data_IF_153589811833
#
_entry.id   IF_153589811833
#
_cell.length_a   1.000
_cell.length_b   1.000
_cell.length_c   1.000
_cell.angle_alpha   90.00
_cell.angle_beta   90.00
_cell.angle_gamma   90.00
#
_symmetry.space_group_name_H-M   'P 1'
#
loop_
_entity.id
_entity.type
_entity.pdbx_description
1 polymer ?
#
# COMPACT_ATOMS: atom_id res chain seq x y z
N UNK A 1 -23.34 12.41 28.96
CA UNK A 1 -22.27 11.43 29.61
C UNK A 1 -20.95 10.92 28.22
N UNK A 2 -19.75 11.18 28.91
CA UNK A 2 -18.99 11.19 28.32
C UNK A 2 -18.44 10.55 27.46
N UNK A 3 -18.16 12.10 26.34
CA UNK A 3 -17.39 11.86 24.62
C UNK A 3 -15.79 11.72 25.64
N UNK A 4 -15.55 10.67 25.45
CA UNK A 4 -13.86 10.12 26.78
C UNK A 4 -13.75 8.55 26.33
N UNK A 5 -13.47 8.70 25.16
CA UNK A 5 -12.71 7.32 24.48
C UNK A 5 -11.89 8.07 23.50
N UNK A 6 -10.35 7.89 23.39
CA UNK A 6 -9.52 7.97 22.53
C UNK A 6 -9.91 7.48 21.47
N UNK A 7 -10.71 8.34 20.11
CA UNK A 7 -11.10 7.88 18.78
C UNK A 7 -10.70 7.42 18.06
N UNK A 8 -8.61 7.25 18.39
CA UNK A 8 -7.98 6.75 17.49
C UNK A 8 -8.01 5.21 18.05
N UNK A 9 -8.62 5.14 19.40
CA UNK A 9 -8.23 3.61 19.66
C UNK A 9 -9.17 2.32 18.42
N UNK A 10 -9.83 2.84 17.98
CA UNK A 10 -10.22 2.45 16.80
C UNK A 10 -9.18 1.48 15.59
N UNK A 11 -8.64 2.66 15.55
CA UNK A 11 -7.54 2.49 14.43
C UNK A 11 -5.93 2.25 15.16
N UNK A 12 -6.40 1.06 16.16
CA UNK A 12 -4.85 0.94 16.59
C UNK A 12 -4.35 -0.78 15.98
N UNK A 13 -3.15 -0.81 16.29
CA UNK A 13 -2.14 -1.78 15.28
C UNK A 13 -2.99 -2.83 14.63
N UNK A 14 -3.08 -2.50 13.53
CA UNK A 14 -3.92 -3.84 12.47
C UNK A 14 -3.01 -5.06 12.56
N UNK A 15 -3.76 -6.47 12.30
CA UNK A 15 -3.03 -7.52 12.14
C UNK A 15 -2.31 -7.62 10.51
N UNK A 16 -1.07 -8.33 10.61
CA UNK A 16 -0.30 -8.19 9.80
C UNK A 16 -1.16 -9.54 8.98
N UNK A 17 -1.36 -9.11 8.15
CA UNK A 17 -1.75 -10.38 6.46
C UNK A 17 -0.46 -11.18 5.98
N UNK A 18 -1.18 -12.20 5.90
CA UNK A 18 -0.02 -13.46 5.27
C UNK A 18 0.79 -12.71 4.27
N UNK A 19 2.13 -12.58 3.95
CA UNK A 19 2.18 -12.24 2.63
C UNK A 19 1.75 -12.98 1.23
N UNK A 20 1.30 -14.29 1.83
CA UNK A 20 0.71 -14.67 0.43
C UNK A 20 -0.62 -14.57 -0.27
N UNK A 21 -1.32 -13.63 1.00
CA UNK A 21 -2.80 -13.44 0.88
C UNK A 21 -3.11 -11.93 0.95
N UNK A 22 -2.21 -11.28 0.83
CA UNK A 22 -1.86 -9.84 0.91
C UNK A 22 -2.84 -9.26 -0.36
N UNK A 23 -3.99 -8.67 -0.57
CA UNK A 23 -4.45 -7.69 -1.63
C UNK A 23 -3.38 -7.00 -2.28
N UNK A 24 -2.88 -6.75 -3.76
CA UNK A 24 -1.91 -6.12 -4.27
C UNK A 24 -0.61 -6.74 -4.63
N UNK A 25 -0.44 -7.41 -3.97
CA UNK A 25 0.69 -8.18 -4.52
C UNK A 25 -0.10 -9.90 -5.62
N UNK A 26 0.72 -8.84 -7.17
CA UNK A 26 0.44 -10.17 -7.96
C UNK A 26 0.65 -11.51 -8.15
N UNK A 27 0.31 -12.65 -8.25
CA UNK A 27 0.80 -13.52 -8.26
C UNK A 27 1.52 -14.26 -7.08
N UNK A 28 1.00 -14.15 -5.75
CA UNK A 28 1.72 -13.93 -4.61
C UNK A 28 2.46 -15.33 -3.96
N UNK A 29 1.86 -16.19 -4.34
CA UNK A 29 2.82 -17.81 -4.87
C UNK A 29 4.02 -17.82 -5.22
N UNK A 30 4.47 -17.07 -6.59
CA UNK A 30 5.30 -17.04 -7.53
C UNK A 30 6.37 -16.35 -6.49
N UNK A 31 5.63 -15.00 -6.08
CA UNK A 31 6.73 -14.28 -5.40
C UNK A 31 7.37 -14.80 -3.97
N UNK A 32 6.55 -15.39 -3.14
CA UNK A 32 6.99 -16.02 -1.96
C UNK A 32 7.94 -16.75 -2.59
N UNK A 33 7.81 -17.83 -3.16
CA UNK A 33 8.83 -19.19 -3.77
C UNK A 33 10.12 -17.85 -3.93
N UNK A 34 10.41 -16.85 -4.61
CA UNK A 34 11.33 -16.58 -4.94
C UNK A 34 12.36 -15.74 -4.36
N UNK A 35 11.42 -15.55 -2.88
CA UNK A 35 12.08 -14.08 -1.93
C UNK A 35 11.91 -14.84 -0.85
N UNK A 36 12.95 -13.92 0.05
CA UNK A 36 12.43 -14.40 1.90
C UNK A 36 11.33 -13.14 1.97
N UNK A 37 10.28 -13.19 2.55
CA UNK A 37 9.52 -11.72 2.23
C UNK A 37 9.09 -12.25 4.12
N UNK A 38 9.04 -11.45 4.78
CA UNK A 38 9.02 -11.00 6.38
C UNK A 38 7.66 -10.25 6.68
N UNK A 39 7.18 -9.95 7.21
CA UNK A 39 6.06 -8.39 7.71
C UNK A 39 6.33 -8.77 9.38
N UNK A 40 6.11 -7.22 9.87
CA UNK A 40 5.93 -6.87 11.14
C UNK A 40 5.45 -5.98 11.39
N UNK A 41 4.39 -5.93 13.28
CA UNK A 41 3.86 -4.74 13.18
C UNK A 41 4.32 -4.01 14.01
N UNK A 42 3.35 -2.90 14.02
CA UNK A 42 4.13 -1.73 14.57
C UNK A 42 3.83 -1.14 16.34
N UNK A 43 4.87 -0.69 16.52
CA UNK A 43 4.26 -0.56 18.01
C UNK A 43 3.19 0.71 18.14
N UNK A 44 2.67 0.92 19.61
CA UNK A 44 1.70 1.98 19.37
C UNK A 44 1.91 3.15 19.17
N UNK A 45 3.80 3.36 19.50
CA UNK A 45 4.27 4.82 19.34
C UNK A 45 3.92 5.12 17.87
N UNK A 46 3.77 4.50 16.79
CA UNK A 46 3.63 4.88 15.50
C UNK A 46 2.16 4.63 14.37
N UNK A 47 1.41 3.40 14.68
CA UNK A 47 0.87 2.58 14.57
C UNK A 47 -0.47 3.71 13.89
N UNK A 48 -0.08 4.87 14.68
CA UNK A 48 -1.64 6.09 14.20
C UNK A 48 -1.50 6.12 12.78
N UNK A 49 -0.34 5.95 12.31
CA UNK A 49 0.48 6.83 11.04
C UNK A 49 0.64 5.22 10.09
N UNK A 50 1.67 4.57 10.65
CA UNK A 50 2.33 3.74 10.40
C UNK A 50 1.01 2.03 10.31
N UNK A 51 1.11 1.30 9.04
CA UNK A 51 0.27 0.00 9.13
C UNK A 51 0.63 -1.09 9.44
N UNK A 52 2.41 -1.33 8.67
CA UNK A 52 3.55 -2.54 9.06
C UNK A 52 4.52 -2.46 8.26
N UNK A 53 5.52 -3.33 8.55
CA UNK A 53 6.77 -2.98 7.96
C UNK A 53 6.80 -4.65 7.45
N UNK A 54 7.52 -4.45 5.99
CA UNK A 54 7.94 -5.65 5.72
C UNK A 54 9.04 -6.01 5.11
N UNK A 55 9.98 -6.63 4.63
CA UNK A 55 11.23 -6.91 4.74
C UNK A 55 11.32 -8.13 3.54
N UNK A 56 12.06 -7.88 2.06
CA UNK A 56 12.36 -8.74 1.36
C UNK A 56 14.01 -8.97 1.19
N UNK A 57 14.35 -9.93 0.86
CA UNK A 57 15.58 -10.05 0.53
C UNK A 57 15.35 -11.54 -0.96
N UNK A 58 16.31 -11.39 -1.94
CA UNK A 58 16.47 -11.67 -3.23
C UNK A 58 18.17 -12.09 -3.22
N UNK A 59 18.19 -13.64 -3.45
CA UNK A 59 20.10 -13.71 -4.67
C UNK A 59 19.41 -14.67 -6.02
N UNK A 60 19.60 -13.89 -6.83
CA UNK A 60 19.18 -14.30 -7.82
C UNK A 60 20.88 -14.75 -9.27
N UNK A 61 21.73 -14.64 -8.27
CA UNK A 61 23.04 -14.94 -9.03
C UNK A 61 23.14 -16.17 -9.43
N UNK A 62 23.13 -15.97 -11.16
CA UNK A 62 23.48 -17.27 -11.99
C UNK A 62 21.51 -17.47 -12.46
N UNK A 63 20.48 -16.66 -12.03
CA UNK A 63 19.24 -16.74 -12.81
C UNK A 63 18.63 -15.95 -13.20
N UNK A 64 18.22 -15.78 -14.27
CA UNK A 64 17.57 -14.96 -15.09
C UNK A 64 16.63 -14.13 -14.11
N UNK A 65 16.54 -12.67 -14.32
CA UNK A 65 15.89 -11.07 -13.56
C UNK A 65 14.54 -11.89 -13.56
N UNK A 66 13.94 -11.27 -12.39
CA UNK A 66 12.43 -11.65 -12.36
C UNK A 66 11.89 -10.05 -11.76
N UNK A 67 10.57 -10.26 -13.06
CA UNK A 67 9.75 -8.74 -12.59
C UNK A 67 8.67 -9.18 -11.81
N UNK A 68 8.98 -8.68 -10.84
CA UNK A 68 7.90 -8.38 -9.37
C UNK A 68 7.01 -7.11 -10.10
N UNK A 69 5.65 -7.55 -10.08
CA UNK A 69 4.78 -6.89 -10.17
C UNK A 69 3.65 -6.43 -8.73
N UNK A 70 3.35 -5.68 -8.72
CA UNK A 70 2.92 -4.90 -7.65
C UNK A 70 1.30 -3.96 -7.96
N UNK A 71 0.78 -4.18 -7.54
CA UNK A 71 -0.95 -2.95 -7.72
C UNK A 71 -0.83 -2.77 -6.74
N UNK A 72 -0.09 -1.20 -6.85
CA UNK A 72 0.08 -0.03 -5.59
C UNK A 72 -1.27 -0.39 -4.52
N UNK A 73 -1.00 0.11 -3.15
CA UNK A 73 -1.89 0.47 -2.10
C UNK A 73 -2.11 2.34 -2.41
N UNK A 74 -3.07 2.57 -1.78
CA UNK A 74 -3.44 4.07 -1.88
C UNK A 74 -2.41 4.42 -0.30
N UNK A 75 -1.17 4.32 -0.66
CA UNK A 75 -0.62 4.76 0.91
C UNK A 75 0.94 5.04 0.09
N UNK A 76 1.85 5.82 0.94
CA UNK A 76 3.02 6.08 0.64
C UNK A 76 4.16 4.75 1.68
N UNK A 77 5.02 4.73 1.07
CA UNK A 77 5.90 4.03 1.39
C UNK A 77 7.38 4.61 1.99
N UNK A 78 8.08 4.08 2.87
CA UNK A 78 9.43 4.57 2.90
C UNK A 78 10.13 2.98 2.43
N UNK A 79 11.11 3.39 1.87
CA UNK A 79 11.93 1.99 2.11
C UNK A 79 13.35 2.18 2.27
N UNK A 80 14.03 1.07 2.31
CA UNK A 80 15.70 1.12 2.94
C UNK A 80 16.38 -0.14 2.02
N UNK A 81 16.54 0.24 0.93
CA UNK A 81 17.18 -0.55 0.15
C UNK A 81 18.50 -0.71 -0.44
N UNK A 82 19.31 -2.11 -1.08
CA UNK A 82 20.09 -2.27 -1.42
C UNK A 82 20.46 -2.82 -1.98
N UNK A 83 20.32 -2.85 -3.56
CA UNK A 83 20.46 -3.10 -5.07
C UNK A 83 21.32 -2.95 -5.88
N UNK A 84 21.22 -3.85 -6.83
CA UNK A 84 22.22 -3.01 -7.77
C UNK A 84 22.10 -1.64 -8.65
N UNK A 85 21.14 -1.37 -8.77
CA UNK A 85 20.52 0.35 -8.71
C UNK A 85 20.50 0.92 -8.37
N UNK A 86 20.22 1.09 -7.14
CA UNK A 86 20.18 1.96 -6.11
C UNK A 86 20.51 1.50 -4.55
N UNK A 87 21.15 2.13 -3.90
CA UNK A 87 21.18 1.83 -1.79
C UNK A 87 20.77 3.03 -1.32
N UNK A 88 20.00 3.27 -0.09
CA UNK A 88 19.58 4.50 0.22
C UNK A 88 18.07 4.01 1.11
N UNK A 89 17.79 5.31 1.63
CA UNK A 89 16.12 5.30 1.67
C UNK A 89 15.54 6.07 0.85
N UNK A 90 14.43 5.43 0.89
CA UNK A 90 13.46 6.19 -0.37
C UNK A 90 12.16 6.83 0.38
N UNK A 91 11.25 7.53 -0.23
CA UNK A 91 10.00 7.73 -0.18
C UNK A 91 9.40 7.80 -1.41
N UNK A 92 8.44 6.31 -1.37
CA UNK A 92 7.72 6.40 -2.69
C UNK A 92 6.31 6.78 -2.64
N UNK A 93 5.92 7.67 -3.16
CA UNK A 93 3.94 8.22 -3.32
C UNK A 93 3.46 6.90 -3.97
N UNK A 94 2.40 7.11 -4.23
CA UNK A 94 1.25 6.01 -4.67
C UNK A 94 1.17 6.36 -6.43
N UNK A 95 2.20 4.81 -7.00
CA UNK A 95 2.21 4.63 -8.41
C UNK A 95 0.78 4.53 -9.10
N UNK A 96 0.22 5.58 -10.05
CA UNK A 96 -1.21 5.09 -10.54
C UNK A 96 -1.64 4.05 -11.45
N UNK A 97 -0.20 3.77 -12.18
CA UNK A 97 0.11 2.91 -12.68
C UNK A 97 0.50 1.07 -12.09
N UNK A 98 0.41 0.77 -13.11
CA UNK A 98 1.28 -1.13 -12.47
C UNK A 98 3.09 -0.77 -12.23
N UNK A 99 3.47 -0.93 -10.90
CA UNK A 99 4.61 -0.76 -10.72
C UNK A 99 5.44 -2.04 -10.71
N UNK A 100 5.97 -2.03 -12.00
CA UNK A 100 7.10 -3.50 -11.90
C UNK A 100 8.57 -3.08 -11.64
N UNK A 101 8.84 -3.99 -11.04
CA UNK A 101 10.37 -4.05 -10.56
C UNK A 101 11.07 -4.94 -10.44
N UNK A 102 12.45 -4.81 -11.27
CA UNK A 102 13.11 -6.34 -11.78
C UNK A 102 13.95 -6.51 -10.87
N UNK A 103 13.84 -7.36 -10.15
CA UNK A 103 14.32 -8.14 -9.11
C UNK A 103 15.83 -9.19 -10.06
N UNK A 104 17.23 -8.48 -10.04
CA UNK A 104 18.23 -9.03 -10.43
C UNK A 104 19.71 -9.29 -9.48
N UNK A 105 20.64 -10.09 -9.68
CA UNK A 105 21.58 -9.73 -8.67
C UNK A 105 21.33 -10.62 -7.11
N UNK A 106 21.87 -10.09 -6.17
CA UNK A 106 21.21 -10.23 -4.91
C UNK A 106 21.03 -8.34 -4.36
N UNK A 107 20.21 -8.39 -3.47
CA UNK A 107 19.62 -7.29 -3.14
C UNK A 107 18.37 -7.32 -1.88
N UNK A 108 18.18 -6.65 -1.29
CA UNK A 108 17.29 -6.38 0.10
C UNK A 108 16.40 -4.80 -0.06
N UNK A 109 15.29 -5.15 0.89
CA UNK A 109 14.13 -3.83 0.86
C UNK A 109 13.83 -3.85 2.09
N UNK A 110 13.74 -3.03 3.07
CA UNK A 110 12.82 -2.78 4.42
C UNK A 110 12.15 -2.13 3.63
N UNK A 111 10.97 -2.24 4.02
CA UNK A 111 9.76 -1.52 3.90
C UNK A 111 9.05 -0.84 5.02
N UNK A 112 8.36 0.30 4.98
CA UNK A 112 7.37 0.70 6.06
C UNK A 112 6.09 1.23 4.75
N UNK A 113 5.05 0.78 5.48
CA UNK A 113 3.34 1.31 4.89
C UNK A 113 2.80 2.14 5.98
N UNK A 114 3.15 3.18 5.21
CA UNK A 114 2.03 4.02 5.69
C UNK A 114 0.77 3.62 5.73
N UNK A 115 -0.70 3.85 6.45
CA UNK A 115 -1.79 4.12 6.68
C UNK A 115 -2.04 4.90 5.20
N UNK A 116 -3.16 4.81 4.51
CA UNK A 116 -3.58 5.66 3.75
C UNK A 116 -3.53 6.87 4.09
N UNK A 117 -3.17 8.07 4.09
CA UNK A 117 -3.30 9.86 4.51
C UNK A 117 -2.57 9.71 5.49
N UNK A 118 -1.87 8.24 5.79
CA UNK A 118 -0.80 8.69 7.37
C UNK A 118 0.35 9.39 7.19
N UNK A 119 1.16 9.39 6.05
CA UNK A 119 2.12 10.10 5.47
C UNK A 119 1.94 12.04 5.50
N UNK A 120 1.25 11.85 4.76
CA UNK A 120 0.40 13.48 5.01
C UNK A 120 0.17 14.14 6.26
N UNK A 121 -0.22 12.86 7.13
CA UNK A 121 -0.93 13.44 8.34
C UNK A 121 0.64 13.36 9.21
N UNK A 122 1.29 12.92 8.97
CA UNK A 122 2.59 12.77 9.70
C UNK A 122 3.64 14.06 9.51
N UNK A 123 4.08 14.04 8.37
CA UNK A 123 4.84 15.21 7.47
C UNK A 123 4.47 16.37 7.51
N UNK A 124 2.65 16.67 7.25
CA UNK A 124 2.30 18.02 6.95
C UNK A 124 2.36 17.94 5.61
N UNK A 125 2.78 17.20 4.47
CA UNK A 125 3.04 17.53 3.13
C UNK A 125 1.73 17.29 2.50
N UNK A 126 1.76 18.16 1.46
CA UNK A 126 0.46 17.63 -0.12
C UNK A 126 1.50 16.35 -0.41
N UNK A 127 0.74 15.23 -0.47
CA UNK A 127 0.76 14.01 -0.74
C UNK A 127 0.92 13.76 -2.22
N UNK A 128 -0.02 14.44 -2.93
CA UNK A 128 -0.49 14.67 -4.38
C UNK A 128 0.78 15.11 -5.12
N UNK A 129 2.11 15.89 -4.65
CA UNK A 129 3.44 15.99 -4.98
C UNK A 129 4.21 14.71 -5.59
N UNK A 130 3.72 13.69 -4.73
CA UNK A 130 4.75 12.48 -4.44
C UNK A 130 4.09 11.42 -5.78
N UNK A 131 2.83 11.75 -5.99
CA UNK A 131 1.71 10.61 -6.68
C UNK A 131 3.19 10.73 -7.83
N UNK A 132 3.30 9.16 -8.80
CA UNK A 132 4.19 8.85 -9.34
C UNK A 132 5.53 8.94 -9.20
N UNK A 133 6.09 9.18 -8.33
CA UNK A 133 7.38 9.37 -7.75
C UNK A 133 7.45 8.67 -6.37
N UNK A 134 9.42 9.06 -6.74
CA UNK A 134 10.11 8.16 -5.73
C UNK A 134 11.43 9.68 -5.75
N UNK A 135 11.50 9.90 -4.32
CA UNK A 135 12.72 10.72 -3.99
C UNK A 135 13.34 10.06 -2.85
N UNK A 136 14.71 10.21 -2.65
CA UNK A 136 15.43 9.99 -1.73
C UNK A 136 14.69 10.82 0.15
N UNK A 137 15.18 9.81 1.06
CA UNK A 137 14.61 9.90 2.12
C UNK A 137 14.89 11.16 2.49
N UNK A 138 16.28 11.98 2.45
CA UNK A 138 16.81 13.23 2.69
C UNK A 138 16.18 14.25 2.38
N UNK A 139 15.19 13.77 1.42
CA UNK A 139 14.70 15.33 0.53
C UNK A 139 13.75 15.48 1.53
N UNK A 140 12.95 14.69 2.07
CA UNK A 140 11.18 14.98 2.85
C UNK A 140 12.05 14.95 3.91
N UNK A 141 13.07 14.14 4.82
CA UNK A 141 14.04 14.68 5.86
C UNK A 141 14.97 14.65 6.05
N UNK A 142 15.39 15.78 6.11
CA UNK A 142 16.87 15.96 6.19
C UNK A 142 17.86 15.58 7.01
N UNK A 143 17.16 15.80 8.25
CA UNK A 143 17.33 14.67 9.71
C UNK A 143 17.87 13.54 9.86
N UNK A 144 17.26 12.79 8.37
CA UNK A 144 17.43 11.35 8.42
C UNK A 144 19.22 10.83 8.73
N UNK A 145 19.72 11.27 8.18
CA UNK A 145 21.62 11.54 8.62
C UNK A 145 22.02 9.75 8.01
N UNK A 146 22.37 9.23 8.99
CA UNK A 146 23.13 8.09 8.69
C UNK A 146 21.61 6.39 8.29
N UNK A 147 20.38 7.14 8.71
CA UNK A 147 19.77 6.01 9.30
C UNK A 147 19.11 5.12 8.30
N UNK A 148 19.15 5.05 6.99
CA UNK A 148 19.81 3.78 5.92
C UNK A 148 20.68 3.30 5.89
N UNK A 149 21.82 3.77 6.35
CA UNK A 149 22.71 2.42 6.23
C UNK A 149 22.75 1.93 7.57
N UNK A 150 22.33 2.88 8.77
CA UNK A 150 22.16 1.65 10.28
C UNK A 150 21.11 0.53 9.90
N UNK A 151 19.59 0.63 9.19
CA UNK A 151 19.05 0.01 9.19
C UNK A 151 19.08 -1.23 8.32
N UNK A 152 20.36 -0.85 7.05
CA UNK A 152 20.76 -1.87 6.14
C UNK A 152 21.94 -2.42 6.94
N UNK A 153 22.84 -2.46 7.80
CA UNK A 153 23.30 -2.98 8.49
C UNK A 153 22.61 -3.81 10.16
N UNK A 154 22.12 -3.29 10.42
CA UNK A 154 21.44 -4.59 11.40
C UNK A 154 20.81 -5.94 10.24
N UNK A 155 21.20 -6.89 11.19
CA UNK A 155 20.88 -8.36 10.59
C UNK A 155 19.45 -8.87 10.96
N UNK A 156 19.02 -8.15 12.19
CA UNK A 156 17.81 -8.61 12.54
C UNK A 156 16.73 -7.38 12.30
N UNK A 157 15.54 -7.96 11.78
CA UNK A 157 14.53 -7.29 11.05
C UNK A 157 13.79 -6.36 12.81
N UNK A 158 13.44 -6.88 13.69
CA UNK A 158 13.07 -6.06 15.03
C UNK A 158 13.39 -5.39 15.26
N UNK A 159 15.48 -5.27 15.43
CA UNK A 159 16.41 -3.98 15.45
C UNK A 159 15.92 -2.89 14.25
N UNK A 160 15.85 -3.48 12.90
CA UNK A 160 15.46 -2.92 11.66
C UNK A 160 14.08 -1.52 12.41
N UNK A 161 13.11 -2.52 12.76
CA UNK A 161 11.86 -1.68 12.84
C UNK A 161 12.16 -0.39 13.91
N UNK A 162 12.72 -0.83 14.80
CA UNK A 162 13.06 -0.35 16.47
C UNK A 162 13.60 1.39 16.16
N UNK A 163 14.89 0.87 14.50
CA UNK A 163 15.76 2.14 14.77
C UNK A 163 15.14 3.17 13.89
N UNK A 164 14.15 3.11 13.06
CA UNK A 164 12.93 3.26 12.06
C UNK A 164 12.23 3.75 12.83
N UNK A 165 11.51 3.04 13.67
CA UNK A 165 10.54 3.72 14.84
C UNK A 165 10.62 5.37 15.52
N UNK A 166 11.95 4.76 16.46
CA UNK A 166 12.90 5.68 17.19
C UNK A 166 13.21 7.21 16.05
N UNK A 167 13.51 6.97 14.86
CA UNK A 167 13.52 7.76 14.05
C UNK A 167 12.00 8.86 13.57
N UNK A 168 11.12 7.92 13.13
CA UNK A 168 9.59 8.24 13.07
C UNK A 168 9.29 9.49 14.28
N UNK A 169 9.92 8.80 15.27
CA UNK A 169 9.24 9.15 16.69
C UNK A 169 9.93 10.68 16.58
N UNK A 170 10.97 10.58 16.50
CA UNK A 170 11.84 11.92 16.82
C UNK A 170 11.60 12.81 15.62
N UNK A 171 10.88 12.71 14.35
CA UNK A 171 10.86 13.19 13.14
C UNK A 171 9.39 13.88 13.76
N UNK A 172 8.62 13.71 14.15
CA UNK A 172 7.07 13.85 14.60
C UNK A 172 7.50 15.59 14.96
N UNK A 173 6.78 16.14 14.00
CA UNK A 173 6.39 17.71 14.31
C UNK A 173 5.55 18.25 15.63
N UNK A 174 4.61 16.74 16.17
CA UNK A 174 4.01 16.85 17.55
C UNK A 174 2.59 16.34 17.07
N UNK A 175 2.33 15.71 18.05
CA UNK A 175 1.42 14.58 18.12
C UNK A 175 -0.72 15.14 17.76
N UNK A 176 -0.81 16.23 17.10
CA UNK A 176 -1.47 17.02 17.29
C UNK A 176 -2.90 15.97 16.96
N UNK A 177 -4.18 15.84 17.49
CA UNK A 177 -5.00 15.55 16.56
C UNK A 177 -5.51 15.90 15.45
N UNK A 178 -5.44 15.34 14.31
CA UNK A 178 -5.61 15.69 12.67
C UNK A 178 -6.92 15.10 12.76
N UNK A 179 -8.38 15.50 12.62
CA UNK A 179 -9.42 15.40 12.91
C UNK A 179 -9.92 14.79 10.94
N UNK A 180 -9.43 15.75 10.38
CA UNK A 180 -9.23 15.51 8.75
C UNK A 180 -8.52 14.30 8.31
N UNK A 181 -7.55 13.95 8.75
CA UNK A 181 -7.22 12.88 8.64
C UNK A 181 -7.78 11.52 8.92
N UNK A 182 -8.23 11.71 10.50
CA UNK A 182 -9.27 10.68 11.08
C UNK A 182 -10.57 10.27 10.00
N UNK A 183 -10.73 11.26 9.54
CA UNK A 183 -12.42 11.46 8.30
C UNK A 183 -11.87 10.30 7.24
N UNK A 184 -10.48 11.05 6.96
CA UNK A 184 -9.81 10.28 5.08
C UNK A 184 -9.68 8.70 5.51
N UNK A 185 -8.95 8.56 6.98
CA UNK A 185 -8.83 7.11 7.06
C UNK A 185 -9.95 6.37 7.38
N UNK A 186 -10.80 6.93 8.03
CA UNK A 186 -12.60 6.32 8.25
C UNK A 186 -13.03 5.97 6.53
N UNK A 187 -12.97 6.88 5.45
CA UNK A 187 -13.46 6.46 4.06
C UNK A 187 -13.10 5.68 3.93
N UNK A 188 -11.23 5.90 3.72
CA UNK A 188 -10.94 4.67 3.24
C UNK A 188 -11.15 2.96 3.36
N UNK A 189 -11.03 3.15 5.11
CA UNK A 189 -11.40 1.77 5.55
C UNK A 189 -12.95 1.20 5.17
N UNK A 190 -13.73 2.45 5.00
CA UNK A 190 -14.60 2.14 4.27
C UNK A 190 -14.91 1.53 2.72
N UNK A 191 -14.13 2.28 1.81
CA UNK A 191 -13.82 2.03 0.42
C UNK A 191 -13.03 0.27 0.48
N UNK A 192 -12.37 0.02 1.33
CA UNK A 192 -11.57 -0.85 1.17
C UNK A 192 -12.57 -2.42 1.52
N UNK A 193 -13.27 -1.86 2.48
CA UNK A 193 -14.20 -2.90 3.02
C UNK A 193 -15.61 -3.41 2.88
N UNK A 194 -16.12 -2.34 2.67
CA UNK A 194 -17.77 -2.10 1.93
C UNK A 194 -17.89 -2.15 0.75
N UNK A 195 -18.16 -3.46 0.28
CA UNK A 195 -18.08 -3.92 -1.19
C UNK A 195 -19.10 -2.82 -2.17
N UNK A 196 -20.29 -2.70 -1.15
CA UNK A 196 -21.38 -1.43 -1.47
C UNK A 196 -20.74 -0.39 -2.16
N UNK A 197 -19.72 0.22 -1.78
CA UNK A 197 -18.90 1.28 -1.86
C UNK A 197 -18.40 1.21 -3.24
N UNK A 198 -19.29 1.45 -4.53
CA UNK A 198 -18.32 0.99 -6.27
C UNK A 198 -18.29 2.47 -6.38
N UNK A 199 -19.19 3.53 -6.26
CA UNK A 199 -18.58 5.07 -6.77
C UNK A 199 -18.77 5.86 -5.72
N UNK A 200 -18.08 7.03 -6.65
CA UNK A 200 -17.89 8.17 -5.73
C UNK A 200 -18.84 9.15 -5.05
N UNK A 201 -20.59 8.76 -5.50
CA UNK A 201 -21.55 9.60 -5.05
C UNK A 201 -21.88 8.92 -3.59
N UNK A 202 -21.77 7.19 -3.76
CA UNK A 202 -21.85 6.28 -2.82
C UNK A 202 -21.34 6.82 -1.32
N UNK A 203 -20.08 7.25 -1.70
CA UNK A 203 -18.86 7.58 -0.85
C UNK A 203 -19.79 9.03 0.23
N UNK A 204 -20.07 10.39 -0.78
CA UNK A 204 -20.50 11.41 -0.48
C UNK A 204 -21.34 11.66 0.38
N UNK A 205 -22.62 10.17 -0.24
CA UNK A 205 -23.99 10.33 0.87
C UNK A 205 -23.82 9.81 2.00
N UNK A 206 -22.83 8.38 1.87
CA UNK A 206 -22.65 7.59 3.35
C UNK A 206 -21.91 8.66 4.42
N UNK A 207 -20.80 9.26 4.37
CA UNK A 207 -20.30 10.72 5.05
C UNK A 207 -20.66 11.60 5.19
N UNK A 208 -21.69 12.04 4.16
CA UNK A 208 -22.39 13.78 4.23
C UNK A 208 -21.47 14.24 4.02
N UNK A 209 -20.54 14.09 3.23
CA UNK A 209 -19.25 14.91 2.96
C UNK A 209 -19.25 15.71 1.04
N UNK A 210 -19.08 16.51 1.20
CA UNK A 210 -18.82 17.13 -0.41
C UNK A 210 -18.21 16.66 -1.50
N UNK A 211 -18.43 16.45 -2.61
CA UNK A 211 -17.73 15.73 -3.27
C UNK A 211 -16.55 16.27 -3.52
N UNK A 212 -16.31 18.05 -3.69
CA UNK A 212 -15.21 19.05 -3.55
C UNK A 212 -14.24 18.89 -2.46
N UNK A 213 -14.71 18.60 -1.27
CA UNK A 213 -14.16 18.40 -0.01
C UNK A 213 -13.69 16.90 -0.08
N UNK A 214 -14.26 15.70 -0.34
CA UNK A 214 -13.52 14.61 -0.21
C UNK A 214 -12.37 14.82 -1.78
N UNK A 215 -12.62 15.09 -2.64
CA UNK A 215 -11.32 15.43 -3.32
C UNK A 215 -10.21 15.90 -3.05
N UNK A 216 -10.39 17.15 -2.18
CA UNK A 216 -9.50 18.07 -1.83
C UNK A 216 -8.64 17.16 -0.30
N UNK A 217 -9.37 16.49 -0.07
CA UNK A 217 -8.66 15.53 1.40
C UNK A 217 -8.08 14.48 1.11
N UNK A 218 -8.98 13.96 -0.27
CA UNK A 218 -7.51 12.54 -1.16
C UNK A 218 -6.66 13.10 -1.90
N UNK A 219 -6.81 14.13 -2.19
CA UNK A 219 -5.26 14.84 -3.11
C UNK A 219 -4.23 15.21 -1.80
N UNK A 220 -4.71 15.70 -1.05
CA UNK A 220 -3.70 16.34 0.16
C UNK A 220 -2.99 15.01 1.01
N UNK A 221 -3.73 14.29 1.37
CA UNK A 221 -3.57 13.18 2.18
C UNK A 221 -3.20 11.48 1.52
N UNK A 222 -3.73 11.32 0.42
CA UNK A 222 -3.43 10.08 -0.34
C UNK A 222 -2.64 10.32 -1.09
N UNK A 223 -2.77 11.50 -1.92
CA UNK A 223 -2.29 11.81 -3.70
C UNK A 223 -2.58 11.33 -4.57
N UNK A 224 -4.23 10.56 -4.58
CA UNK A 224 -4.87 10.04 -5.41
C UNK A 224 -6.35 10.16 -5.38
N UNK A 225 -7.10 10.39 -6.16
CA UNK A 225 -8.73 10.75 -6.56
C UNK A 225 -9.69 9.59 -5.28
N UNK A 226 -10.93 9.96 -5.31
CA UNK A 226 -11.75 9.23 -4.12
C UNK A 226 -11.90 7.59 -5.29
N UNK A 227 -12.08 8.45 -6.86
CA UNK A 227 -12.70 7.44 -7.89
C UNK A 227 -11.09 6.12 -8.45
N UNK A 228 -9.70 7.05 -8.52
CA UNK A 228 -8.91 5.78 -8.01
C UNK A 228 -8.79 4.96 -7.12
N UNK A 229 -9.09 5.26 -6.03
CA UNK A 229 -9.07 4.32 -5.03
C UNK A 229 -9.71 3.20 -4.96
N UNK A 230 -11.03 3.77 -5.27
CA UNK A 230 -12.28 2.34 -5.79
C UNK A 230 -11.77 1.89 -6.41
N UNK A 231 -11.59 2.20 -7.89
CA UNK A 231 -11.27 1.35 -8.87
C UNK A 231 -10.19 0.43 -8.94
N UNK A 232 -9.31 1.00 -7.45
CA UNK A 232 -7.77 0.13 -7.09
C UNK A 232 -8.20 -0.91 -6.47
N UNK A 233 -9.54 -0.49 -5.32
CA UNK A 233 -9.33 -1.75 -4.00
C UNK A 233 -10.79 -2.63 -5.15
N UNK A 234 -11.28 -2.30 -5.55
CA UNK A 234 -12.16 -3.28 -6.80
C UNK A 234 -11.35 -4.08 -8.07
N UNK A 235 -10.07 -3.54 -8.35
CA UNK A 235 -9.34 -4.81 -8.85
C UNK A 235 -8.34 -6.11 -8.02
N UNK A 236 -8.17 -5.22 -6.53
CA UNK A 236 -7.31 -5.42 -6.18
C UNK A 236 -8.24 -7.25 -5.24
N UNK A 237 -9.01 -6.46 -5.29
CA UNK A 237 -10.23 -7.68 -4.82
C UNK A 237 -10.56 -8.96 -6.26
N UNK A 238 -10.48 -8.51 -7.14
CA UNK A 238 -10.66 -9.20 -8.42
C UNK A 238 -9.29 -9.91 -8.78
N UNK A 239 -8.57 -9.45 -8.33
CA UNK A 239 -7.12 -10.16 -9.02
C UNK A 239 -7.42 -11.27 -7.45
N UNK A 240 -7.59 -10.95 -5.78
CA UNK A 240 -7.44 -12.10 -5.13
C UNK A 240 -8.20 -12.96 -5.47
N UNK A 241 -9.66 -12.97 -5.92
CA UNK A 241 -10.65 -13.76 -6.15
C UNK A 241 -10.03 -14.66 -7.64
N UNK A 242 -9.47 -14.05 -8.08
CA UNK A 242 -9.11 -14.87 -9.21
C UNK A 242 -7.99 -15.59 -9.14
N UNK A 243 -7.24 -15.45 -8.09
CA UNK A 243 -6.16 -16.10 -7.53
C UNK A 243 -6.22 -16.96 -6.73
N UNK A 244 -7.33 -16.97 -5.95
CA UNK A 244 -7.98 -18.39 -5.27
C UNK A 244 -9.00 -19.21 -6.21
N UNK A 245 -8.96 -18.93 -7.59
CA UNK A 245 -9.69 -19.62 -8.49
C UNK A 245 -11.59 -19.34 -8.92
N UNK A 246 -11.56 -18.68 -8.38
CA UNK A 246 -13.21 -18.11 -9.02
C UNK A 246 -13.26 -17.75 -10.17
N UNK A 247 -12.95 -18.47 -10.79
CA UNK A 247 -13.29 -18.23 -12.47
C UNK A 247 -14.60 -18.93 -13.27
N UNK A 248 -15.57 -19.60 -12.44
CA UNK A 248 -16.49 -20.26 -12.81
C UNK A 248 -17.72 -19.10 -13.58
N UNK A 249 -17.88 -18.21 -13.47
CA UNK A 249 -18.90 -17.13 -14.14
C UNK A 249 -17.98 -15.64 -13.70
N UNK A 250 -17.69 -15.69 -14.87
CA UNK A 250 -16.79 -14.18 -14.66
C UNK A 250 -17.95 -12.51 -14.65
N UNK A 251 -19.35 -13.13 -15.05
CA UNK A 251 -19.97 -11.95 -15.73
C UNK A 251 -20.70 -11.63 -14.12
N UNK A 252 -20.81 -12.80 -13.37
CA UNK A 252 -21.54 -12.75 -11.96
C UNK A 252 -20.07 -12.30 -11.17
N UNK A 253 -18.89 -12.45 -11.12
CA UNK A 253 -18.26 -12.11 -10.41
C UNK A 253 -17.59 -10.33 -11.10
N UNK A 254 -17.82 -9.99 -12.05
CA UNK A 254 -17.72 -8.63 -12.49
C UNK A 254 -18.70 -7.44 -11.85
N UNK A 255 -19.91 -8.29 -11.83
CA UNK A 255 -21.23 -7.71 -11.30
C UNK A 255 -20.75 -7.32 -9.78
N UNK A 256 -20.28 -8.38 -9.00
CA UNK A 256 -19.78 -8.39 -7.53
C UNK A 256 -18.76 -7.35 -6.72
N UNK A 257 -18.10 -7.59 -8.35
CA UNK A 257 -17.52 -6.21 -7.92
C UNK A 257 -17.45 -4.73 -8.23
N UNK A 258 -18.77 -4.84 -8.94
CA UNK A 258 -19.35 -3.38 -9.20
C UNK A 258 -19.21 -3.50 -10.19
N UNK A 259 -18.90 -3.61 -11.41
CA UNK A 259 -18.93 -3.37 -12.72
C UNK A 259 -19.98 -3.97 -13.44
N UNK A 260 -20.46 -2.71 -14.62
CA UNK A 260 -21.53 -2.57 -15.42
C UNK A 260 -21.86 -4.19 -16.27
N UNK A 261 -20.46 -5.14 -16.57
CA UNK A 261 -20.12 -6.14 -16.86
C UNK A 261 -18.77 -6.54 -17.10
N UNK A 262 -19.04 -8.31 -17.48
CA UNK A 262 -17.97 -8.74 -17.68
C UNK A 262 -16.52 -8.03 -18.73
N UNK A 263 -17.24 -7.58 -20.07
CA UNK A 263 -16.45 -7.03 -20.78
C UNK A 263 -15.44 -5.21 -20.50
N UNK A 264 -15.89 -4.84 -19.60
CA UNK A 264 -15.60 -3.84 -19.13
C UNK A 264 -14.83 -3.63 -17.40
N UNK A 265 -14.81 -5.11 -16.71
CA UNK A 265 -13.87 -5.69 -15.79
C UNK A 265 -13.05 -6.47 -16.56
N UNK A 266 -13.15 -7.27 -17.77
CA UNK A 266 -12.21 -7.34 -18.20
C UNK A 266 -11.15 -7.00 -18.99
N UNK A 267 -11.65 -5.63 -19.63
CA UNK A 267 -10.95 -4.53 -20.44
C UNK A 267 -10.14 -3.76 -19.29
N UNK A 268 -11.24 -3.53 -17.99
CA UNK A 268 -10.20 -2.17 -16.49
C UNK A 268 -8.54 -3.33 -16.40
N UNK A 269 -9.32 -4.89 -15.77
CA UNK A 269 -8.05 -5.66 -15.40
C UNK A 269 -6.77 -6.14 -16.40
N UNK A 270 -7.11 -6.11 -17.99
CA UNK A 270 -6.10 -6.24 -18.31
C UNK A 270 -5.56 -4.77 -18.79
N UNK A 271 -5.85 -3.86 -18.70
CA UNK A 271 -5.66 -2.75 -18.80
C UNK A 271 -4.32 -2.40 -18.03
N UNK A 272 -4.54 -2.39 -16.70
CA UNK A 272 -4.16 -2.26 -15.13
C UNK A 272 -2.72 -3.70 -14.82
N UNK A 273 -3.59 -4.50 -14.98
CA UNK A 273 -2.43 -6.12 -14.38
C UNK A 273 -1.93 -6.11 -16.01
N UNK A 274 -2.34 -5.86 -16.99
CA UNK A 274 -1.50 -6.52 -18.24
C UNK A 274 -1.54 -8.02 -18.95
N UNK A 275 -2.48 -8.86 -17.94
CA UNK A 275 -3.07 -9.64 -18.07
C UNK A 275 -4.55 -9.88 -18.52
N UNK A 276 -5.09 -11.04 -18.99
CA UNK A 276 -6.79 -11.06 -19.42
C UNK A 276 -6.93 -11.80 -17.79
N UNK A 277 -8.22 -11.74 -17.26
CA UNK A 277 -8.82 -12.42 -15.76
C UNK A 277 -8.51 -13.80 -15.94
N UNK A 278 -8.82 -14.01 -16.75
CA UNK A 278 -8.85 -16.03 -16.96
C UNK A 278 -6.76 -16.73 -17.38
N UNK A 279 -6.35 -15.74 -17.92
CA UNK A 279 -4.78 -15.91 -18.26
C UNK A 279 -4.64 -15.82 -16.52
N UNK A 280 -4.67 -14.78 -16.18
CA UNK A 280 -4.41 -14.56 -14.65
C UNK A 280 -4.39 -15.23 -13.28
N UNK A 281 -5.55 -16.04 -13.78
CA UNK A 281 -5.85 -17.14 -13.22
C UNK A 281 -5.70 -18.18 -13.21
N UNK A 282 -4.95 -18.95 -14.51
CA UNK A 282 -4.76 -19.82 -14.68
C UNK A 282 -3.09 -19.73 -13.87
N UNK A 283 -2.49 -18.68 -14.80
CA UNK A 283 -1.05 -18.53 -13.72
C UNK A 283 -0.70 -18.58 -12.44
N UNK A 284 -1.70 -17.93 -11.90
CA UNK A 284 -1.67 -18.01 -10.48
C UNK A 284 -2.11 -19.23 -9.41
N UNK A 285 -2.36 -20.61 -10.65
CA UNK A 285 -3.02 -21.30 -9.46
C UNK A 285 -2.02 -22.72 -10.08
N UNK A 286 -1.16 -22.45 -11.19
CA UNK A 286 0.01 -23.38 -11.49
C UNK A 286 1.17 -22.99 -10.83
N UNK A 287 1.53 -21.73 -10.01
CA UNK A 287 2.40 -21.45 -9.55
C UNK A 287 2.84 -21.69 -8.06
#
# INVERSE_FOLDING_TARGET
MTVGEDSWNRFGPRPVPPPETAKGILRPRQQNAANNHARLPTSERVSRYVEWYWAVRWDRRGLPPFQAEVLSYPCVNITFERTHERTGGFVTGVWTTKYTRELAGEGETFGVKFRAGGFGAFTGLDVGALSDTSVGLAEIFPQAGDLAERVLAANDLAVRRELVEDFLVAARGGDADDAAYRQVLTIIEAMEFDRALTRVDQVTEHFEIPIRTLQRLFRRYVGVTPKWVLRRYRLQDGAHLLAEGRTADLAALALELGYFDQAHFSNEFTKEIGMPPLEYARASLTS
#
